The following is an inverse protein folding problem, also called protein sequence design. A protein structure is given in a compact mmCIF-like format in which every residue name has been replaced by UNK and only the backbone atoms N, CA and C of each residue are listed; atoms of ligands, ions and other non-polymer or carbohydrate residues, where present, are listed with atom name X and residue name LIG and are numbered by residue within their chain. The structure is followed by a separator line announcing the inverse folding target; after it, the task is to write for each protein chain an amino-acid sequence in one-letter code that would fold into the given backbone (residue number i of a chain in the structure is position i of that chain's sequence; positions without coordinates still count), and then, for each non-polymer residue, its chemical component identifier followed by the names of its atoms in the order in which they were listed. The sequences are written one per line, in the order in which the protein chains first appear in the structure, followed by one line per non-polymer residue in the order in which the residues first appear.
data_IF_653423055501
#
_entry.id   IF_653423055501
#
_cell.length_a   1.000
_cell.length_b   1.000
_cell.length_c   1.000
_cell.angle_alpha   90.00
_cell.angle_beta   90.00
_cell.angle_gamma   90.00
#
_symmetry.space_group_name_H-M   'P 1'
#
loop_
_entity.id
_entity.type
_entity.pdbx_description
1 polymer ?
#
# COMPACT_ATOMS: atom_id res chain seq x y z
N UNK A 1 -68.29 -37.69 22.68
CA UNK A 1 -68.42 -36.29 23.29
C UNK A 1 -68.86 -35.69 21.96
N UNK A 2 -70.44 -34.66 21.55
CA UNK A 2 -70.06 -33.39 20.66
C UNK A 2 -69.80 -33.16 19.21
N UNK A 3 -70.34 -33.64 17.69
CA UNK A 3 -71.61 -32.96 17.92
C UNK A 3 -70.92 -31.50 17.02
N UNK A 4 -70.98 -32.05 15.57
CA UNK A 4 -71.69 -31.54 14.09
C UNK A 4 -72.14 -30.23 13.65
N UNK A 5 -72.08 -29.73 12.37
CA UNK A 5 -72.67 -28.69 11.64
C UNK A 5 -70.99 -27.59 11.76
N UNK A 6 -70.62 -27.59 9.98
CA UNK A 6 -71.43 -27.17 8.91
C UNK A 6 -72.57 -26.18 8.59
N UNK A 7 -72.62 -24.93 7.72
CA UNK A 7 -73.19 -24.68 7.31
C UNK A 7 -73.09 -22.74 8.17
N UNK A 8 -73.29 -21.53 7.33
CA UNK A 8 -73.77 -21.18 6.46
C UNK A 8 -73.29 -19.98 5.85
N UNK A 9 -73.47 -19.21 4.40
CA UNK A 9 -73.75 -17.86 3.61
C UNK A 9 -73.71 -16.76 4.96
N UNK A 10 -73.03 -15.36 4.20
CA UNK A 10 -73.63 -14.44 3.79
C UNK A 10 -72.97 -13.34 3.28
N UNK A 11 -72.78 -13.19 2.31
CA UNK A 11 -72.99 -12.36 0.84
C UNK A 11 -72.54 -10.73 1.44
N UNK A 12 -71.64 -9.90 0.06
CA UNK A 12 -71.06 -8.85 0.52
C UNK A 12 -71.70 -7.30 0.29
N UNK A 13 -70.86 -6.61 0.11
CA UNK A 13 -71.37 -4.96 0.10
C UNK A 13 -70.24 -4.14 0.34
N UNK A 14 -69.21 -3.83 -1.20
CA UNK A 14 -69.66 -2.77 -2.01
C UNK A 14 -69.38 -1.49 -1.35
N UNK A 15 -68.08 -1.06 -1.39
CA UNK A 15 -68.12 0.68 -1.36
C UNK A 15 -66.77 1.04 -2.27
N UNK A 16 -67.58 1.38 -2.92
CA UNK A 16 -66.51 2.45 -4.31
C UNK A 16 -66.89 3.23 -4.05
N UNK A 17 -65.91 4.73 -4.23
CA UNK A 17 -65.64 6.44 -4.07
C UNK A 17 -64.44 6.91 -3.98
N UNK A 18 -64.96 8.15 -4.76
CA UNK A 18 -64.19 7.75 -5.86
C UNK A 18 -62.57 8.87 -5.74
N UNK A 19 -61.86 8.65 -6.70
CA UNK A 19 -60.98 10.09 -7.71
C UNK A 19 -61.39 11.52 -7.32
N UNK A 20 -60.47 12.21 -7.49
CA UNK A 20 -60.47 13.89 -7.64
C UNK A 20 -60.43 14.52 -6.37
N UNK A 21 -59.77 15.47 -6.17
CA UNK A 21 -58.80 16.90 -6.99
C UNK A 21 -57.64 16.88 -6.22
N UNK A 22 -56.20 16.93 -6.78
CA UNK A 22 -55.56 17.82 -7.50
C UNK A 22 -56.03 19.34 -6.80
N UNK A 23 -55.38 19.54 -5.67
CA UNK A 23 -54.51 21.41 -6.19
C UNK A 23 -53.44 21.57 -4.24
N UNK A 24 -52.38 21.25 -4.81
CA UNK A 24 -51.66 21.58 -3.39
C UNK A 24 -49.76 20.85 -3.71
N UNK A 25 -49.29 21.31 -4.76
CA UNK A 25 -48.05 21.92 -4.57
C UNK A 25 -47.59 23.13 -3.96
N UNK A 26 -46.98 23.02 -2.38
CA UNK A 26 -45.00 23.44 -3.43
C UNK A 26 -44.13 22.40 -2.33
N UNK A 27 -43.78 21.32 -2.86
CA UNK A 27 -42.81 20.48 -2.59
C UNK A 27 -40.74 21.78 -2.98
N UNK A 28 -40.89 22.50 -1.87
CA UNK A 28 -39.83 22.96 -1.43
C UNK A 28 -39.49 23.26 -0.17
N UNK A 29 -39.08 21.95 0.43
CA UNK A 29 -38.08 22.33 1.46
C UNK A 29 -36.89 21.29 0.85
N UNK A 30 -35.94 22.27 0.74
CA UNK A 30 -34.87 21.93 0.41
C UNK A 30 -34.02 21.44 1.31
N UNK A 31 -33.96 19.97 1.67
CA UNK A 31 -33.20 19.90 2.67
C UNK A 31 -31.27 20.08 2.43
N UNK A 32 -30.80 20.96 3.73
CA UNK A 32 -30.03 20.98 3.70
C UNK A 32 -29.10 19.89 3.43
N UNK A 33 -28.32 19.84 2.16
CA UNK A 33 -27.54 19.21 1.96
C UNK A 33 -26.42 19.38 3.17
N UNK A 34 -26.30 18.72 4.08
CA UNK A 34 -25.00 18.68 4.84
C UNK A 34 -24.22 17.72 4.18
N UNK A 35 -23.35 18.36 3.19
CA UNK A 35 -22.42 18.93 2.72
C UNK A 35 -21.56 19.68 3.58
N UNK A 36 -21.31 18.64 4.98
CA UNK A 36 -20.44 19.19 5.89
C UNK A 36 -19.25 18.32 5.48
N UNK A 37 -18.88 18.29 4.66
CA UNK A 37 -17.12 17.94 4.04
C UNK A 37 -16.60 17.63 5.47
N UNK A 38 -16.85 15.88 5.22
CA UNK A 38 -16.26 15.27 6.19
C UNK A 38 -14.75 15.68 5.51
N UNK A 39 -13.79 16.78 6.19
CA UNK A 39 -12.60 16.87 6.04
C UNK A 39 -12.11 15.98 6.36
N UNK A 40 -12.08 14.60 5.30
CA UNK A 40 -11.21 13.47 5.68
C UNK A 40 -9.85 14.18 5.60
N UNK A 41 -9.27 14.10 7.23
CA UNK A 41 -8.16 14.21 7.75
C UNK A 41 -6.84 13.58 6.64
N UNK A 42 -6.91 14.35 5.29
CA UNK A 42 -5.70 13.70 4.54
C UNK A 42 -4.75 13.79 4.79
N UNK A 43 -3.91 12.39 5.24
CA UNK A 43 -2.39 12.82 5.50
C UNK A 43 -1.28 13.29 4.72
N UNK A 44 -1.47 15.04 4.66
CA UNK A 44 -0.30 15.90 4.41
C UNK A 44 1.21 15.15 4.45
N UNK A 45 1.76 15.01 3.91
CA UNK A 45 3.16 14.30 3.69
C UNK A 45 3.79 12.81 4.10
N UNK A 46 2.72 12.00 3.41
CA UNK A 46 3.13 10.47 3.27
C UNK A 46 4.74 10.75 2.85
N UNK A 47 5.57 10.12 3.80
CA UNK A 47 6.66 10.15 3.59
C UNK A 47 7.30 8.82 3.26
N UNK A 48 6.55 7.98 3.72
CA UNK A 48 6.30 6.55 3.49
C UNK A 48 5.90 5.66 2.81
N UNK A 49 6.62 4.46 2.08
CA UNK A 49 5.35 3.49 1.19
C UNK A 49 4.59 2.68 2.44
N UNK A 50 3.82 2.21 2.27
CA UNK A 50 3.40 1.33 3.05
C UNK A 50 3.06 0.19 3.13
N UNK A 51 3.30 -0.02 1.44
CA UNK A 51 3.55 -1.43 0.94
C UNK A 51 2.38 -2.58 1.29
N UNK A 52 1.59 -2.12 1.71
CA UNK A 52 0.08 -2.86 2.35
C UNK A 52 0.50 -4.02 3.38
N UNK A 53 1.54 -3.73 4.33
CA UNK A 53 2.12 -4.49 5.41
C UNK A 53 1.65 -3.35 6.78
N UNK A 54 1.77 -3.67 7.77
CA UNK A 54 1.75 -3.40 9.30
C UNK A 54 3.99 -3.16 9.14
N UNK A 55 4.11 -2.34 10.25
CA UNK A 55 5.40 -1.49 10.37
C UNK A 55 6.76 -3.09 10.39
N UNK A 56 6.44 -3.63 11.47
CA UNK A 56 7.19 -4.69 11.50
C UNK A 56 7.57 -5.55 10.13
N UNK A 57 6.31 -6.07 9.66
CA UNK A 57 7.02 -6.62 8.31
C UNK A 57 7.16 -6.14 7.36
N UNK A 58 7.09 -4.93 7.22
CA UNK A 58 7.59 -3.51 6.17
C UNK A 58 8.79 -3.63 6.45
N UNK A 59 9.59 -3.61 7.61
CA UNK A 59 10.68 -3.35 7.72
C UNK A 59 11.67 -4.47 7.55
N UNK A 60 10.84 -5.67 8.17
CA UNK A 60 11.79 -6.97 7.46
C UNK A 60 12.14 -7.21 6.12
N UNK A 61 10.50 -7.00 5.80
CA UNK A 61 10.70 -7.16 4.00
C UNK A 61 12.06 -6.10 3.77
N UNK A 62 12.17 -4.84 3.93
CA UNK A 62 12.67 -3.87 3.29
C UNK A 62 14.09 -4.49 3.69
N UNK A 63 14.62 -4.75 5.10
CA UNK A 63 16.08 -4.90 5.18
C UNK A 63 16.05 -6.53 4.26
N UNK A 64 14.98 -7.35 4.24
CA UNK A 64 15.35 -8.70 3.52
C UNK A 64 16.04 -8.11 2.06
N UNK A 65 15.10 -7.07 1.05
CA UNK A 65 15.13 -6.87 0.05
C UNK A 65 16.43 -5.91 0.08
N UNK A 66 17.24 -5.27 0.60
CA UNK A 66 18.44 -4.35 0.94
C UNK A 66 20.07 -6.08 0.88
N UNK A 67 19.45 -6.64 1.66
CA UNK A 67 20.48 -7.53 1.70
C UNK A 67 20.27 -8.18 0.62
N UNK A 68 18.99 -8.57 -0.25
CA UNK A 68 19.69 -9.27 -1.37
C UNK A 68 20.33 -8.71 -2.53
N UNK A 69 19.80 -7.25 -2.79
CA UNK A 69 19.99 -6.03 -3.54
C UNK A 69 21.91 -6.18 -3.63
N UNK A 70 22.38 -6.01 -2.55
CA UNK A 70 23.75 -6.00 -1.79
C UNK A 70 24.32 -7.44 -2.35
N UNK A 71 23.77 -8.26 -2.23
CA UNK A 71 24.54 -10.19 -2.35
C UNK A 71 24.24 -10.17 -3.83
N UNK A 72 23.53 -9.87 -4.45
CA UNK A 72 23.24 -10.33 -6.41
C UNK A 72 23.68 -9.04 -6.91
N UNK A 73 23.72 -7.84 -6.83
CA UNK A 73 23.78 -6.55 -7.25
C UNK A 73 22.63 -6.16 -8.01
N UNK A 74 21.88 -7.40 -8.79
CA UNK A 74 20.60 -6.61 -9.41
C UNK A 74 19.29 -7.66 -8.95
N UNK A 75 18.51 -7.40 -8.88
CA UNK A 75 16.75 -8.06 -8.47
C UNK A 75 16.00 -7.68 -9.57
N UNK A 76 14.88 -8.51 -9.60
CA UNK A 76 13.78 -8.01 -10.08
C UNK A 76 12.53 -7.97 -9.15
N UNK A 77 12.07 -6.80 -8.49
CA UNK A 77 10.95 -7.18 -7.87
C UNK A 77 9.50 -5.86 -8.48
N UNK A 78 8.80 -5.74 -7.75
CA UNK A 78 7.66 -4.65 -8.29
C UNK A 78 8.18 -3.13 -7.99
N UNK A 79 7.90 -2.19 -9.08
CA UNK A 79 7.59 -0.76 -9.03
C UNK A 79 7.99 -0.30 -7.81
N UNK A 80 6.95 -0.38 -6.97
CA UNK A 80 6.98 0.00 -5.50
C UNK A 80 7.82 -0.12 -4.34
N UNK A 81 7.95 -1.76 -4.35
CA UNK A 81 9.12 -2.50 -3.46
C UNK A 81 10.22 -1.60 -3.97
N UNK A 82 10.62 -1.81 -5.24
CA UNK A 82 12.35 -1.25 -5.60
C UNK A 82 12.12 0.53 -4.95
N UNK A 83 11.51 1.28 -5.60
CA UNK A 83 11.02 2.64 -5.49
C UNK A 83 11.34 2.79 -3.93
N UNK A 84 10.66 1.81 -3.45
CA UNK A 84 11.12 1.99 -1.19
C UNK A 84 12.11 1.22 -0.99
N UNK A 85 13.07 0.29 -1.36
CA UNK A 85 14.27 0.04 -1.55
C UNK A 85 15.26 0.75 -1.47
N UNK A 86 15.62 1.66 -2.77
CA UNK A 86 16.33 2.19 -3.31
C UNK A 86 16.71 3.08 -2.42
N UNK A 87 15.92 3.97 -1.25
CA UNK A 87 16.38 4.42 -0.05
C UNK A 87 17.35 4.02 0.78
N UNK A 88 17.01 2.73 1.32
CA UNK A 88 17.34 1.77 2.19
C UNK A 88 19.32 1.66 1.48
N UNK A 89 18.96 1.29 0.51
CA UNK A 89 20.50 0.38 -0.16
C UNK A 89 21.51 1.71 -0.63
N UNK A 90 20.94 2.61 -0.75
CA UNK A 90 21.73 3.87 -1.30
C UNK A 90 22.22 4.18 0.08
N UNK A 91 21.22 4.52 1.39
CA UNK A 91 21.81 4.74 2.48
C UNK A 91 22.80 3.77 3.04
N UNK A 92 23.01 2.25 3.02
CA UNK A 92 23.68 1.53 3.17
C UNK A 92 25.26 1.35 2.36
N UNK A 93 25.00 1.79 1.21
CA UNK A 93 26.32 1.96 0.31
C UNK A 93 27.11 3.52 1.06
N UNK A 94 26.08 4.30 1.27
CA UNK A 94 26.57 5.49 2.22
C UNK A 94 27.98 5.20 3.11
N UNK A 95 26.48 4.48 4.35
CA UNK A 95 27.36 4.29 5.69
C UNK A 95 28.72 3.02 5.08
N UNK A 96 28.84 2.05 3.98
CA UNK A 96 30.11 1.46 3.05
C UNK A 96 31.20 2.62 3.15
N UNK A 97 30.82 3.60 2.61
CA UNK A 97 31.88 4.52 1.67
C UNK A 97 32.21 5.13 2.84
N UNK A 98 31.40 5.77 4.10
CA UNK A 98 32.34 6.21 5.36
C UNK A 98 33.20 5.58 6.13
N UNK A 99 32.66 4.05 6.32
CA UNK A 99 34.15 3.36 6.79
C UNK A 99 33.94 3.58 8.44
N UNK A 100 33.56 3.75 8.94
CA UNK A 100 33.87 4.38 10.45
C UNK A 100 32.84 3.22 11.14
N UNK A 101 33.80 2.79 12.15
CA UNK A 101 33.02 1.65 13.07
C UNK A 101 31.58 1.89 13.66
N UNK A 102 31.30 3.27 13.89
CA UNK A 102 29.92 2.96 13.88
C UNK A 102 29.07 2.80 12.54
N UNK A 103 29.22 3.50 11.35
CA UNK A 103 28.77 3.11 10.25
C UNK A 103 28.82 1.17 10.35
N UNK A 104 30.12 0.91 10.97
CA UNK A 104 29.69 -0.56 10.35
C UNK A 104 28.66 -1.09 11.44
N UNK A 105 28.84 -0.71 12.42
CA UNK A 105 27.62 -0.95 13.72
C UNK A 105 26.05 -0.98 13.21
N UNK A 106 25.98 0.10 12.85
CA UNK A 106 24.68 0.83 11.66
C UNK A 106 24.47 -0.40 10.69
N UNK A 107 25.47 -0.86 9.93
CA UNK A 107 24.90 -1.40 9.03
C UNK A 107 24.64 -2.92 9.33
N UNK A 108 25.34 -3.58 10.23
CA UNK A 108 25.24 -4.70 11.40
C UNK A 108 23.60 -4.75 11.54
N UNK A 109 22.97 -3.60 12.09
CA UNK A 109 21.82 -3.48 12.53
C UNK A 109 21.02 -3.81 11.27
N UNK A 110 21.14 -3.47 10.48
CA UNK A 110 20.03 -3.73 8.98
C UNK A 110 20.39 -5.10 8.57
N UNK A 111 21.31 -5.29 7.79
CA UNK A 111 21.40 -6.62 6.63
C UNK A 111 21.97 -7.61 7.59
N UNK A 112 21.20 -8.55 7.42
CA UNK A 112 21.25 -9.88 7.70
C UNK A 112 22.56 -10.65 8.24
N UNK A 113 23.56 -10.91 6.89
CA UNK A 113 24.40 -11.48 6.80
C UNK A 113 25.89 -10.40 7.41
N UNK A 114 26.72 -10.99 8.08
CA UNK A 114 27.91 -10.48 8.68
C UNK A 114 29.05 -9.94 7.41
N UNK A 115 28.78 -11.36 6.82
CA UNK A 115 30.39 -11.07 5.93
C UNK A 115 29.72 -10.33 4.69
N UNK A 116 28.22 -10.35 4.31
CA UNK A 116 28.58 -9.28 3.20
C UNK A 116 28.56 -8.33 3.44
N UNK A 117 28.75 -7.75 5.16
CA UNK A 117 28.86 -6.29 5.67
C UNK A 117 30.24 -5.78 5.19
N UNK A 118 31.03 -6.98 5.43
CA UNK A 118 32.96 -7.11 5.82
C UNK A 118 33.04 -6.47 4.30
N UNK A 119 32.68 -7.73 3.41
CA UNK A 119 32.78 -6.88 1.74
C UNK A 119 32.23 -5.93 0.80
N UNK A 120 31.03 -5.41 1.55
CA UNK A 120 30.44 -4.18 1.25
C UNK A 120 31.73 -3.23 1.68
N UNK A 121 32.22 -3.19 2.88
CA UNK A 121 33.08 -2.24 3.43
C UNK A 121 34.65 -1.93 2.49
N UNK A 122 34.74 -2.95 2.23
CA UNK A 122 36.36 -3.45 1.62
C UNK A 122 36.02 -2.59 0.37
N UNK A 123 34.57 -3.01 -0.64
CA UNK A 123 34.74 -2.86 -1.71
C UNK A 123 34.33 -1.20 -2.48
N UNK A 124 33.19 -0.68 -1.26
CA UNK A 124 32.28 0.29 -1.96
C UNK A 124 32.68 1.82 -1.59
N UNK A 125 34.04 1.89 -0.95
CA UNK A 125 35.23 2.99 -0.91
C UNK A 125 35.56 3.10 -2.39
N UNK A 126 36.27 2.19 -3.19
CA UNK A 126 36.73 2.16 -4.28
C UNK A 126 35.94 1.94 -5.56
N UNK A 127 34.70 1.18 -5.38
CA UNK A 127 33.74 1.19 -6.48
C UNK A 127 32.84 2.91 -6.99
N UNK A 128 32.41 3.71 -5.52
CA UNK A 128 31.56 4.48 -5.51
C UNK A 128 32.21 5.78 -4.67
N UNK A 129 33.87 6.07 -5.11
CA UNK A 129 34.22 6.94 -4.76
C UNK A 129 33.92 8.29 -5.04
N UNK A 130 33.63 8.43 -6.64
CA UNK A 130 33.63 9.24 -7.33
C UNK A 130 32.22 9.90 -7.21
N UNK A 131 31.51 9.16 -6.92
CA UNK A 131 29.83 9.12 -7.09
C UNK A 131 29.35 9.68 -5.48
N UNK A 132 28.69 10.48 -5.41
CA UNK A 132 27.74 11.85 -4.45
C UNK A 132 25.99 11.42 -4.81
N UNK A 133 25.90 9.97 -4.54
CA UNK A 133 24.80 9.31 -4.38
C UNK A 133 23.81 8.97 -5.42
N UNK A 134 22.99 8.38 -5.35
CA UNK A 134 22.13 7.57 -6.81
C UNK A 134 22.82 6.02 -6.62
N UNK A 135 23.05 5.69 -6.27
CA UNK A 135 24.13 4.02 -6.07
C UNK A 135 23.11 3.14 -7.38
N UNK A 136 21.91 3.28 -6.95
CA UNK A 136 20.90 2.08 -7.63
C UNK A 136 20.02 2.71 -8.69
N UNK A 137 20.18 2.11 -9.25
CA UNK A 137 19.34 2.25 -11.02
C UNK A 137 17.97 1.40 -11.04
N UNK A 138 16.62 1.59 -10.80
CA UNK A 138 15.50 1.29 -11.52
C UNK A 138 15.31 1.19 -12.52
N UNK A 139 14.79 0.24 -13.11
CA UNK A 139 14.43 0.10 -14.53
C UNK A 139 13.14 -0.85 -14.19
N UNK A 140 11.95 -0.22 -15.64
CA UNK A 140 10.81 -0.70 -15.26
C UNK A 140 10.64 -2.03 -16.74
N UNK A 141 10.25 -3.14 -16.08
CA UNK A 141 10.12 -4.30 -16.85
C UNK A 141 8.28 -4.25 -17.25
N UNK A 142 8.30 -5.93 -18.31
CA UNK A 142 6.62 -5.71 -18.34
C UNK A 142 6.10 -6.33 -17.11
N UNK A 143 4.80 -5.72 -17.06
CA UNK A 143 3.98 -5.96 -15.75
C UNK A 143 4.14 -7.63 -15.86
N UNK A 144 3.44 -8.40 -14.62
CA UNK A 144 3.62 -9.63 -14.23
C UNK A 144 2.10 -10.15 -14.80
N UNK A 145 1.99 -12.05 -14.98
CA UNK A 145 1.23 -12.54 -16.04
C UNK A 145 -0.10 -12.56 -14.62
N UNK A 146 -0.94 -12.97 -14.90
CA UNK A 146 -1.99 -12.94 -13.60
C UNK A 146 -2.52 -11.77 -12.82
N UNK A 147 -1.63 -11.58 -12.67
CA UNK A 147 -2.40 -10.13 -11.18
C UNK A 147 -1.79 -8.56 -11.97
N UNK A 148 -0.95 -8.96 -13.10
CA UNK A 148 -1.04 -7.46 -13.66
C UNK A 148 0.02 -6.37 -13.14
N UNK A 149 0.94 -7.24 -12.14
CA UNK A 149 2.09 -5.74 -10.91
C UNK A 149 2.60 -5.56 -11.91
N UNK A 150 2.56 -4.35 -11.95
CA UNK A 150 4.23 -3.65 -12.67
C UNK A 150 5.41 -3.55 -12.00
N UNK A 151 6.31 -4.59 -12.49
CA UNK A 151 7.75 -5.03 -12.07
C UNK A 151 8.62 -3.82 -12.42
N UNK A 152 10.06 -4.27 -11.84
CA UNK A 152 10.77 -3.17 -11.91
C UNK A 152 11.80 -4.58 -11.66
N UNK A 153 13.30 -3.54 -12.14
CA UNK A 153 14.46 -4.41 -11.88
C UNK A 153 15.16 -3.03 -11.05
N UNK A 154 16.20 -3.44 -9.69
CA UNK A 154 16.25 -2.51 -9.25
C UNK A 154 18.34 -3.68 -9.69
N UNK A 155 19.16 -2.28 -9.89
CA UNK A 155 20.26 -2.59 -9.86
C UNK A 155 21.34 -2.07 -9.24
N UNK A 156 22.35 -2.30 -9.04
CA UNK A 156 23.48 -1.39 -8.29
C UNK A 156 24.53 -0.95 -9.40
N UNK A 157 24.50 0.49 -9.87
CA UNK A 157 25.42 1.18 -10.94
C UNK A 157 27.36 0.64 -10.45
#
# INVERSE_FOLDING_TARGET
MRVLSFLLLLVGAAAFAPSTSFVGRPVSIVEPVSSSTELSMISHRKGFKKLGKPADQRKALLRALTTEVIRHGRIKTTLVRARAVRKHVDHVIELGKRGDLHARRQAMGWIYDKQLVHSLFEAAPDRYADRNGGYCRVLRTVARQGDNAKMAIIELV
#
